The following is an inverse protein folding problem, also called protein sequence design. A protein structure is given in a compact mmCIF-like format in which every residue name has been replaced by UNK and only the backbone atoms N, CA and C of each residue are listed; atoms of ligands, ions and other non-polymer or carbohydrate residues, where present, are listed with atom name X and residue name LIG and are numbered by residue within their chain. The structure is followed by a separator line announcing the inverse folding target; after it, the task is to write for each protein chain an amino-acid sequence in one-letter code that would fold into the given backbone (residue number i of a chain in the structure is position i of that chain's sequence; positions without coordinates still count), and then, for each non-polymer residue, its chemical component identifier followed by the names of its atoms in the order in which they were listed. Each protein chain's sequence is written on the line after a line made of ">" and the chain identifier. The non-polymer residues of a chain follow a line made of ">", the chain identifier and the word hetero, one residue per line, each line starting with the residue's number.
data_IF_347220072223
#
_entry.id   IF_347220072223
#
_cell.length_a   1.000
_cell.length_b   1.000
_cell.length_c   1.000
_cell.angle_alpha   90.00
_cell.angle_beta   90.00
_cell.angle_gamma   90.00
#
_symmetry.space_group_name_H-M   'P 1'
#
loop_
_entity.id
_entity.type
_entity.pdbx_description
1 polymer ?
#
# COMPACT_ATOMS: atom_id res chain seq x y z
N UNK A 1 37.91 -18.16 -14.05
CA UNK A 1 36.48 -16.83 -14.02
C UNK A 1 36.16 -16.90 -12.85
N UNK A 2 35.70 -17.85 -12.12
CA UNK A 2 34.96 -17.83 -10.84
C UNK A 2 35.37 -17.42 -9.89
N UNK A 3 36.70 -17.20 -9.14
CA UNK A 3 37.44 -17.00 -8.17
C UNK A 3 37.37 -15.24 -8.32
N UNK A 4 37.50 -14.74 -9.38
CA UNK A 4 38.16 -13.42 -9.83
C UNK A 4 36.24 -12.21 -9.99
N UNK A 5 35.19 -13.18 -10.53
CA UNK A 5 33.62 -12.71 -9.73
C UNK A 5 33.44 -12.72 -8.60
N UNK A 6 34.05 -13.77 -7.76
CA UNK A 6 33.86 -13.55 -6.06
C UNK A 6 34.91 -12.57 -5.80
N UNK A 7 36.00 -12.58 -6.26
CA UNK A 7 36.81 -11.23 -5.66
C UNK A 7 35.77 -9.66 -6.01
N UNK A 8 35.53 -9.39 -7.27
CA UNK A 8 34.28 -8.40 -7.14
C UNK A 8 33.24 -8.22 -6.62
N UNK A 9 32.72 -9.35 -6.65
CA UNK A 9 31.64 -9.42 -5.67
C UNK A 9 31.78 -8.79 -3.75
N UNK A 10 32.72 -9.44 -3.26
CA UNK A 10 33.73 -9.01 -1.93
C UNK A 10 33.75 -7.41 -1.58
N UNK A 11 34.23 -7.24 -3.26
CA UNK A 11 34.35 -5.52 -3.24
C UNK A 11 33.62 -4.81 -3.49
N UNK A 12 32.57 -5.04 -4.29
CA UNK A 12 31.20 -4.35 -4.34
C UNK A 12 30.47 -4.31 -3.25
N UNK A 13 30.28 -5.25 -2.09
CA UNK A 13 29.78 -5.45 -1.07
C UNK A 13 30.22 -4.39 -0.48
N UNK A 14 31.37 -3.96 0.02
CA UNK A 14 31.99 -3.17 1.24
C UNK A 14 32.23 -1.48 0.51
N UNK A 15 31.44 -0.96 -0.62
CA UNK A 15 31.13 -0.11 -1.29
C UNK A 15 29.63 0.88 -0.43
N UNK A 16 29.85 1.49 0.29
CA UNK A 16 29.17 2.69 1.07
C UNK A 16 28.83 3.15 -0.03
N UNK A 17 28.09 3.65 -0.98
CA UNK A 17 27.10 4.01 -1.97
C UNK A 17 26.12 4.32 -1.93
N UNK A 18 24.87 5.08 -1.60
CA UNK A 18 23.54 4.88 -1.69
C UNK A 18 23.19 4.99 -2.75
N UNK A 19 23.49 5.13 -3.91
CA UNK A 19 23.26 5.06 -5.33
C UNK A 19 23.07 3.90 -5.99
N UNK A 20 24.07 3.45 -5.21
CA UNK A 20 24.47 1.70 -5.93
C UNK A 20 23.56 0.64 -5.55
N UNK A 21 23.03 0.26 -6.64
CA UNK A 21 22.32 -0.77 -6.20
C UNK A 21 22.84 -2.14 -7.10
N UNK A 22 23.25 -2.57 -5.99
CA UNK A 22 24.00 -3.95 -6.36
C UNK A 22 23.58 -5.37 -5.64
N UNK A 23 23.36 -6.44 -6.52
CA UNK A 23 23.22 -7.17 -6.20
C UNK A 23 23.96 -8.52 -6.94
N UNK A 24 24.76 -9.76 -6.19
CA UNK A 24 24.97 -10.98 -6.78
C UNK A 24 24.27 -12.09 -6.90
N UNK A 25 24.25 -12.78 -7.72
CA UNK A 25 23.40 -14.25 -7.43
C UNK A 25 24.18 -14.92 -8.20
N UNK A 26 24.54 -16.23 -7.42
CA UNK A 26 25.50 -17.59 -7.83
C UNK A 26 24.46 -18.81 -7.98
N UNK A 27 24.24 -18.70 -9.41
CA UNK A 27 23.07 -20.10 -9.47
C UNK A 27 24.17 -21.49 -9.85
N UNK A 28 24.28 -22.50 -9.04
CA UNK A 28 24.99 -23.70 -8.67
C UNK A 28 24.87 -24.64 -10.38
N UNK A 29 25.40 -25.31 -10.69
CA UNK A 29 25.04 -26.10 -11.73
C UNK A 29 23.84 -25.44 -12.85
N UNK A 30 23.84 -23.97 -12.73
CA UNK A 30 22.94 -23.75 -14.28
C UNK A 30 24.41 -23.84 -15.35
N UNK A 31 23.26 -24.22 -16.39
CA UNK A 31 24.34 -24.11 -17.65
C UNK A 31 23.98 -22.81 -18.04
N UNK A 32 24.93 -22.00 -19.21
CA UNK A 32 24.96 -21.22 -19.65
C UNK A 32 23.32 -20.36 -20.72
N UNK A 33 22.81 -21.69 -20.65
CA UNK A 33 21.18 -21.64 -21.45
C UNK A 33 20.36 -21.13 -20.20
N UNK A 34 20.19 -22.11 -19.19
CA UNK A 34 19.66 -22.25 -18.11
C UNK A 34 19.86 -21.23 -17.48
N UNK A 35 20.88 -20.26 -17.01
CA UNK A 35 21.73 -19.06 -16.41
C UNK A 35 20.42 -17.68 -16.19
N UNK A 36 20.28 -17.66 -17.91
CA UNK A 36 19.60 -16.70 -18.42
C UNK A 36 17.77 -16.74 -17.62
N UNK A 37 17.33 -18.14 -18.06
CA UNK A 37 16.06 -18.38 -17.09
C UNK A 37 16.12 -18.02 -15.72
N UNK A 38 17.19 -17.98 -15.01
CA UNK A 38 17.30 -17.81 -13.43
C UNK A 38 17.49 -15.86 -13.62
N UNK A 39 18.41 -15.40 -14.19
CA UNK A 39 18.89 -14.37 -14.22
C UNK A 39 18.48 -13.31 -14.21
N UNK A 40 17.39 -13.00 -15.70
CA UNK A 40 16.62 -12.26 -15.82
C UNK A 40 15.40 -11.93 -14.79
N UNK A 41 14.68 -13.12 -14.29
CA UNK A 41 13.13 -12.64 -13.15
C UNK A 41 13.84 -11.95 -12.31
N UNK A 42 15.24 -12.59 -11.78
CA UNK A 42 16.02 -12.43 -10.47
C UNK A 42 16.47 -10.59 -10.31
N UNK A 43 16.89 -10.46 -11.66
CA UNK A 43 17.19 -8.71 -11.94
C UNK A 43 16.03 -8.36 -11.86
N UNK A 44 14.89 -8.71 -12.93
CA UNK A 44 13.68 -7.97 -12.70
C UNK A 44 13.04 -7.68 -11.20
N UNK A 45 13.07 -8.90 -10.64
CA UNK A 45 12.51 -8.38 -9.21
C UNK A 45 13.21 -7.34 -8.47
N UNK A 46 14.65 -7.35 -8.40
CA UNK A 46 15.75 -6.37 -7.76
C UNK A 46 15.06 -4.94 -8.24
N UNK A 47 15.29 -4.63 -9.72
CA UNK A 47 14.85 -3.30 -9.89
C UNK A 47 13.22 -2.95 -9.69
N UNK A 48 12.40 -3.62 -9.84
CA UNK A 48 11.08 -3.68 -9.34
C UNK A 48 10.15 -3.96 -8.13
N UNK A 49 11.33 -4.04 -7.34
CA UNK A 49 10.79 -4.73 -5.80
C UNK A 49 10.19 -3.76 -5.48
N UNK A 50 10.57 -2.61 -5.02
CA UNK A 50 10.00 -1.22 -4.66
C UNK A 50 8.84 -1.16 -5.48
N UNK A 51 8.19 -1.42 -6.89
CA UNK A 51 7.29 -1.27 -7.27
C UNK A 51 5.91 -2.23 -6.53
N UNK A 52 6.18 -3.19 -5.92
CA UNK A 52 5.15 -3.95 -5.31
C UNK A 52 4.38 -3.40 -4.59
N UNK A 53 3.12 -4.12 -4.93
CA UNK A 53 1.74 -3.04 -3.66
C UNK A 53 2.12 -3.72 -2.64
N UNK A 54 1.18 -3.64 -1.34
CA UNK A 54 1.58 -4.49 -0.14
C UNK A 54 1.10 -5.73 -0.13
N UNK A 55 2.36 -6.33 -0.31
CA UNK A 55 2.22 -8.03 -0.19
C UNK A 55 1.52 -8.48 1.25
N UNK A 56 1.14 -9.51 1.14
CA UNK A 56 0.58 -10.44 3.03
C UNK A 56 1.53 -10.56 3.63
N UNK A 57 2.85 -10.74 3.35
CA UNK A 57 4.49 -10.56 3.90
C UNK A 57 4.68 -9.16 4.64
N UNK A 58 4.40 -8.11 4.28
CA UNK A 58 4.89 -6.74 4.22
C UNK A 58 3.93 -6.51 5.38
N UNK A 59 2.17 -6.81 5.12
CA UNK A 59 1.08 -6.62 6.04
C UNK A 59 1.39 -7.14 7.35
N UNK A 60 1.54 -8.67 7.24
CA UNK A 60 1.61 -9.16 8.49
C UNK A 60 2.90 -8.76 9.29
N UNK A 61 4.15 -8.81 8.60
CA UNK A 61 5.28 -8.51 9.51
C UNK A 61 5.82 -7.34 9.48
N UNK A 62 5.12 -6.17 8.75
CA UNK A 62 5.56 -5.03 9.38
C UNK A 62 4.63 -4.05 10.09
N UNK A 63 2.81 -4.01 8.96
CA UNK A 63 1.93 -2.77 8.69
C UNK A 63 1.38 -3.14 10.00
N UNK A 64 1.18 -4.48 10.41
CA UNK A 64 0.12 -4.78 11.45
C UNK A 64 0.64 -4.87 12.77
N UNK A 65 1.83 -4.63 12.93
CA UNK A 65 2.77 -4.65 14.33
C UNK A 65 2.98 -3.15 14.47
N UNK A 66 2.67 -2.44 13.85
CA UNK A 66 3.04 -0.46 14.12
C UNK A 66 1.59 -0.35 15.44
N UNK A 67 2.18 -0.02 16.27
CA UNK A 67 1.13 0.51 17.18
C UNK A 67 0.47 1.47 16.30
N UNK A 68 0.73 2.46 15.74
CA UNK A 68 0.09 3.87 15.07
C UNK A 68 1.15 4.02 13.57
N UNK A 69 0.67 5.51 12.73
CA UNK A 69 1.22 5.53 11.92
C UNK A 69 1.47 4.17 10.06
N UNK A 70 0.17 3.94 9.86
CA UNK A 70 -0.24 3.31 9.19
C UNK A 70 -0.23 4.09 7.88
N UNK A 71 -0.36 5.06 7.90
CA UNK A 71 -0.98 6.49 6.75
C UNK A 71 0.52 6.91 6.08
N UNK A 72 0.80 6.81 7.09
CA UNK A 72 2.65 7.62 7.09
C UNK A 72 3.64 6.57 6.50
N UNK A 73 3.19 5.34 7.31
CA UNK A 73 3.99 3.65 6.44
C UNK A 73 3.33 3.81 4.68
N UNK A 74 2.51 4.11 4.09
CA UNK A 74 1.93 4.46 2.97
C UNK A 74 2.42 5.20 2.26
N UNK A 75 2.21 7.19 2.41
CA UNK A 75 2.92 7.69 2.07
C UNK A 75 4.70 7.01 2.09
N UNK A 76 5.31 7.35 2.98
CA UNK A 76 6.79 6.63 2.95
C UNK A 76 6.84 5.44 1.48
N UNK A 77 6.16 4.69 1.59
CA UNK A 77 6.77 3.70 1.09
C UNK A 77 5.98 4.46 -1.13
N UNK A 78 5.33 5.23 -1.57
CA UNK A 78 5.04 5.72 -2.41
C UNK A 78 5.87 6.84 -2.69
N UNK A 79 6.41 7.86 -1.86
CA UNK A 79 7.72 8.60 -2.03
C UNK A 79 9.11 7.29 -2.13
N UNK A 80 9.52 6.81 -1.72
CA UNK A 80 10.37 5.61 -2.12
C UNK A 80 10.29 5.35 -3.09
N UNK A 81 9.65 4.73 -3.34
CA UNK A 81 9.03 4.52 -5.06
C UNK A 81 9.10 5.54 -6.32
N UNK A 82 8.62 6.74 -5.86
CA UNK A 82 8.70 8.12 -6.36
C UNK A 82 10.45 7.95 -6.51
N UNK A 83 11.14 8.59 -5.76
CA UNK A 83 12.49 8.51 -5.50
C UNK A 83 13.53 7.51 -6.75
N UNK A 84 13.00 6.40 -6.14
CA UNK A 84 13.97 5.07 -6.55
C UNK A 84 13.13 4.77 -8.55
N UNK A 85 12.52 5.39 -8.92
CA UNK A 85 12.12 4.84 -10.16
C UNK A 85 11.70 6.16 -10.42
N UNK A 86 11.69 7.00 -10.11
CA UNK A 86 11.25 8.78 -10.96
C UNK A 86 9.92 8.85 -11.62
N UNK A 87 9.17 8.12 -10.77
CA UNK A 87 7.54 7.80 -11.41
C UNK A 87 6.55 8.04 -10.34
N UNK A 88 6.04 8.85 -11.07
CA UNK A 88 4.28 10.01 -9.96
C UNK A 88 3.69 8.99 -10.36
N UNK A 89 3.15 8.17 -9.32
CA UNK A 89 1.59 7.39 -9.65
C UNK A 89 0.82 7.36 -8.60
N UNK A 90 -0.41 7.55 -8.65
CA UNK A 90 -1.79 7.68 -7.68
C UNK A 90 -1.22 6.48 -6.68
N UNK A 91 -1.88 6.25 -5.57
CA UNK A 91 -1.59 5.25 -4.64
C UNK A 91 -2.29 4.11 -5.13
N UNK A 92 -2.02 2.61 -5.32
CA UNK A 92 -3.49 2.20 -5.33
C UNK A 92 -4.31 1.77 -4.34
N UNK A 93 -5.02 1.25 -5.00
CA UNK A 93 -6.60 0.95 -4.31
C UNK A 93 -6.36 -0.43 -3.08
N UNK A 94 -5.57 -1.34 -3.93
CA UNK A 94 -5.23 -2.41 -2.76
C UNK A 94 -4.49 -2.09 -1.93
N UNK A 95 -3.75 -1.06 -2.06
CA UNK A 95 -2.87 -0.33 -1.04
C UNK A 95 -3.68 0.61 0.20
N UNK A 96 -4.22 1.12 0.12
CA UNK A 96 -5.49 1.54 0.36
C UNK A 96 -6.49 0.87 1.44
N UNK A 97 -6.69 -0.50 0.57
CA UNK A 97 -7.70 -1.56 1.28
C UNK A 97 -6.74 -2.60 2.46
N UNK A 98 -4.88 -2.27 2.06
CA UNK A 98 -4.45 -2.92 3.05
C UNK A 98 -3.96 -1.88 4.39
N UNK A 99 -4.17 -0.94 4.40
CA UNK A 99 -3.73 0.20 5.48
C UNK A 99 -5.27 0.50 5.93
N UNK A 100 -6.61 0.08 5.21
CA UNK A 100 -7.98 0.33 6.08
C UNK A 100 -7.83 -0.93 6.75
N UNK A 101 -7.76 -2.25 6.53
CA UNK A 101 -7.75 -3.57 7.58
C UNK A 101 -6.52 -3.43 8.52
N UNK A 102 -5.72 -2.85 8.27
CA UNK A 102 -4.45 -2.18 9.75
C UNK A 102 -5.03 -1.63 10.66
N UNK A 103 -5.63 -0.60 10.12
CA UNK A 103 -6.20 0.32 10.86
C UNK A 103 -7.60 0.01 11.59
N UNK A 104 -8.42 -0.78 11.60
CA UNK A 104 -9.46 -1.77 12.01
C UNK A 104 -8.84 -2.79 12.75
N UNK A 105 -8.23 -4.01 11.92
CA UNK A 105 -7.71 -4.35 13.25
C UNK A 105 -6.81 -3.91 14.47
N UNK A 106 -6.08 -2.91 14.56
CA UNK A 106 -5.52 -2.48 15.75
C UNK A 106 -6.29 -1.30 15.73
N UNK A 107 -7.67 -1.19 15.61
CA UNK A 107 -8.57 -0.08 16.21
C UNK A 107 -7.61 1.30 16.29
N UNK A 108 -7.14 1.77 15.21
CA UNK A 108 -6.43 3.16 15.45
C UNK A 108 -7.60 3.93 14.33
N UNK A 109 -8.84 4.16 14.97
CA UNK A 109 -9.78 4.46 13.81
C UNK A 109 -9.60 6.21 13.50
N UNK A 110 -8.69 6.54 14.45
CA UNK A 110 -8.34 8.22 14.06
C UNK A 110 -7.18 8.34 12.94
N UNK A 111 -6.65 7.35 12.30
CA UNK A 111 -6.30 7.31 11.07
C UNK A 111 -6.94 7.67 9.75
N UNK A 112 -8.11 7.28 9.58
CA UNK A 112 -9.06 7.11 8.70
C UNK A 112 -9.53 8.90 8.40
N UNK A 113 -8.84 9.59 9.06
CA UNK A 113 -9.09 11.10 8.70
C UNK A 113 -8.30 11.12 8.04
N UNK A 114 -6.67 11.42 8.36
CA UNK A 114 -5.50 11.36 7.37
C UNK A 114 -5.82 10.28 5.96
N UNK A 115 -6.37 9.03 6.22
CA UNK A 115 -6.54 8.16 4.92
C UNK A 115 -7.91 8.84 3.77
N UNK A 116 -8.56 9.28 4.48
CA UNK A 116 -9.33 10.28 3.90
C UNK A 116 -9.04 11.46 3.12
N UNK A 117 -8.05 12.12 3.83
CA UNK A 117 -7.27 13.26 2.94
C UNK A 117 -6.47 12.72 2.05
N UNK A 118 -6.05 11.55 2.15
CA UNK A 118 -5.39 11.31 1.56
C UNK A 118 -5.86 10.27 -0.12
N UNK A 119 -6.97 9.73 -0.04
CA UNK A 119 -7.92 8.99 -0.58
C UNK A 119 -8.48 10.38 -1.64
N UNK A 120 -8.70 12.04 -0.96
CA UNK A 120 -9.09 12.78 -1.79
C UNK A 120 -8.47 13.72 -2.84
N UNK A 121 -6.72 13.28 -2.12
CA UNK A 121 -5.62 13.77 -3.28
C UNK A 121 -5.85 13.35 -4.41
N UNK A 122 -6.09 11.98 -4.20
CA UNK A 122 -5.74 10.79 -5.61
C UNK A 122 -6.86 10.42 -6.28
N UNK A 123 -8.05 10.54 -5.73
CA UNK A 123 -9.65 10.38 -6.05
C UNK A 123 -10.65 10.96 -5.19
N UNK A 124 -10.18 12.11 -5.78
CA UNK A 124 -11.54 13.38 -4.85
C UNK A 124 -12.70 13.19 -5.42
N UNK A 125 -12.71 13.16 -6.98
CA UNK A 125 -14.22 12.60 -7.45
C UNK A 125 -14.86 10.96 -7.25
N UNK A 126 -13.72 10.25 -6.35
CA UNK A 126 -14.88 9.00 -5.69
C UNK A 126 -15.23 9.08 -4.90
N UNK A 127 -16.04 8.02 -4.46
CA UNK A 127 -16.64 7.87 -2.78
C UNK A 127 -15.65 7.08 -2.07
N UNK A 128 -14.35 7.26 -2.13
CA UNK A 128 -13.28 6.69 -1.65
C UNK A 128 -12.95 7.67 0.09
N UNK A 129 -12.84 8.87 -0.13
CA UNK A 129 -12.54 9.88 0.90
C UNK A 129 -13.79 9.95 1.95
N UNK A 130 -14.62 10.01 1.45
CA UNK A 130 -16.29 9.94 2.26
C UNK A 130 -16.51 8.88 3.16
N UNK A 131 -16.07 7.62 2.30
CA UNK A 131 -15.69 6.28 2.42
C UNK A 131 -15.19 6.14 4.01
N UNK A 132 -14.07 6.29 3.71
CA UNK A 132 -13.19 6.29 5.35
C UNK A 132 -13.46 6.84 5.89
N UNK A 133 -14.37 8.50 6.20
CA UNK A 133 -14.57 9.56 7.06
C UNK A 133 -15.82 8.83 7.31
N UNK A 134 -16.63 8.19 6.81
CA UNK A 134 -17.87 7.53 7.13
C UNK A 134 -17.32 6.16 7.86
N UNK A 135 -16.30 5.35 7.88
CA UNK A 135 -15.63 3.96 8.58
C UNK A 135 -15.41 4.85 9.93
N UNK A 136 -14.58 5.79 10.12
CA UNK A 136 -14.22 6.39 11.05
C UNK A 136 -15.31 6.51 12.01
N UNK A 137 -16.24 7.82 11.80
CA UNK A 137 -17.94 7.61 12.57
C UNK A 137 -18.25 6.10 12.84
N UNK A 138 -18.50 5.70 11.68
CA UNK A 138 -19.04 4.01 12.25
C UNK A 138 -18.82 3.41 13.53
N UNK A 139 -17.01 3.16 13.46
CA UNK A 139 -15.77 2.71 14.39
C UNK A 139 -16.18 3.93 15.68
N UNK A 140 -16.54 4.82 15.74
CA UNK A 140 -16.39 5.59 17.21
C UNK A 140 -17.58 5.63 17.21
N UNK A 141 -18.76 5.19 17.03
CA UNK A 141 -20.34 4.95 17.35
C UNK A 141 -20.89 5.90 16.94
N UNK A 142 -20.19 6.99 16.41
CA UNK A 142 -21.18 8.34 15.81
C UNK A 142 -22.01 8.30 14.45
N UNK A 143 -22.72 7.34 14.86
CA UNK A 143 -23.77 7.01 13.64
C UNK A 143 -24.28 8.42 12.68
N UNK A 144 -24.86 9.08 13.79
CA UNK A 144 -25.25 10.43 13.02
C UNK A 144 -24.27 10.99 11.64
N UNK A 145 -23.11 11.23 12.44
CA UNK A 145 -21.68 11.41 11.47
C UNK A 145 -21.82 10.54 10.54
N UNK A 146 -21.45 9.34 10.23
CA UNK A 146 -21.41 8.16 9.69
C UNK A 146 -22.52 8.15 8.39
N UNK A 147 -23.57 8.26 8.82
CA UNK A 147 -24.79 8.38 7.87
C UNK A 147 -24.38 9.37 7.34
N UNK A 148 -24.16 10.65 7.64
CA UNK A 148 -24.08 11.88 6.71
C UNK A 148 -22.86 11.60 5.30
N UNK A 149 -22.09 10.77 6.19
CA UNK A 149 -20.60 10.74 5.14
C UNK A 149 -20.95 9.61 4.19
N UNK A 150 -21.43 8.28 4.29
CA UNK A 150 -22.15 7.64 3.56
C UNK A 150 -22.88 7.81 2.07
N UNK A 151 -23.95 8.69 2.74
CA UNK A 151 -25.05 9.31 1.91
C UNK A 151 -23.78 10.17 0.87
N UNK A 152 -23.25 11.46 1.70
CA UNK A 152 -21.79 11.90 1.04
C UNK A 152 -21.09 11.31 -0.48
N UNK A 153 -20.75 10.12 0.21
CA UNK A 153 -20.35 8.93 -0.70
C UNK A 153 -21.25 8.14 -1.67
N UNK A 154 -22.10 7.97 -1.76
CA UNK A 154 -23.53 8.08 -2.43
C UNK A 154 -23.58 8.63 -3.41
N UNK A 155 -22.92 9.85 -3.61
CA UNK A 155 -23.70 11.23 -4.56
C UNK A 155 -21.99 10.88 -5.29
N UNK A 156 -21.28 10.16 -4.93
CA UNK A 156 -19.67 10.41 -5.43
C UNK A 156 -19.82 9.31 -6.43
N UNK A 157 -18.51 8.77 -7.60
CA UNK A 157 -18.28 7.99 -8.38
C UNK A 157 -17.97 6.79 -7.88
N UNK A 158 -18.73 5.45 -8.38
CA UNK A 158 -17.52 4.54 -7.80
C UNK A 158 -16.44 3.90 -8.01
N UNK A 159 -15.58 3.10 -7.18
CA UNK A 159 -14.31 2.87 -6.96
C UNK A 159 -13.74 1.53 -6.59
N UNK A 160 -13.56 0.70 -7.49
CA UNK A 160 -13.13 -0.43 -7.09
C UNK A 160 -14.11 -1.40 -6.45
N UNK A 161 -14.17 -1.52 -5.22
CA UNK A 161 -15.75 -2.98 -5.15
C UNK A 161 -16.49 -1.57 -4.03
N UNK A 162 -16.54 -0.57 -4.12
CA UNK A 162 -16.90 0.56 -3.57
C UNK A 162 -18.30 0.70 -4.35
N UNK A 163 -19.36 0.46 -4.27
CA UNK A 163 -20.17 1.14 -4.79
C UNK A 163 -21.48 2.14 -4.40
N UNK A 164 -22.82 2.54 -5.12
CA UNK A 164 -23.61 3.69 -4.42
C UNK A 164 -24.21 2.65 -3.73
N UNK A 165 -25.23 1.52 -3.96
CA UNK A 165 -25.84 -0.03 -3.45
C UNK A 165 -25.60 -0.14 -1.94
N UNK A 166 -24.26 -0.49 -2.02
CA UNK A 166 -23.06 -0.46 -0.85
C UNK A 166 -23.15 1.06 0.44
N UNK A 167 -22.82 1.96 -0.29
CA UNK A 167 -23.15 3.57 0.28
C UNK A 167 -24.47 3.40 0.96
N UNK A 168 -25.53 3.35 0.35
CA UNK A 168 -26.67 3.51 0.66
C UNK A 168 -27.20 2.55 1.82
N UNK A 169 -26.98 1.51 1.30
CA UNK A 169 -27.29 0.38 2.25
C UNK A 169 -26.66 0.51 3.57
N UNK A 170 -25.34 0.84 3.99
CA UNK A 170 -25.04 1.35 5.12
C UNK A 170 -25.37 2.81 5.81
N UNK A 171 -25.83 3.55 4.84
CA UNK A 171 -26.42 4.53 5.29
C UNK A 171 -27.74 4.61 6.28
N UNK A 172 -28.56 3.47 5.87
CA UNK A 172 -29.84 3.31 6.09
C UNK A 172 -29.38 2.27 7.43
N UNK A 173 -28.39 1.25 7.75
CA UNK A 173 -28.00 0.90 8.77
C UNK A 173 -27.58 1.61 9.97
N UNK A 174 -26.60 2.94 9.64
CA UNK A 174 -26.37 3.77 10.38
C UNK A 174 -27.62 4.92 11.00
N UNK A 175 -28.41 4.65 9.95
CA UNK A 175 -29.94 5.49 10.75
C UNK A 175 -30.64 4.84 11.60
N UNK A 176 -30.72 3.79 11.60
CA UNK A 176 -31.49 2.18 12.64
C UNK A 176 -30.49 2.21 14.00
N UNK A 177 -29.49 2.27 13.92
CA UNK A 177 -28.33 2.18 14.97
C UNK A 177 -28.33 3.57 15.83
N UNK A 178 -29.17 4.47 15.43
CA UNK A 178 -29.56 6.17 16.13
C UNK A 178 -30.61 5.97 16.85
N UNK A 179 -31.40 4.76 17.05
CA UNK A 179 -32.91 4.84 17.46
C UNK A 179 -32.38 3.66 18.68
#
# INVERSE_FOLDING_TARGET
>A
MQKRIKELDEKAKVIKNTTLNYKFDEFIGASHYSLVLHSIPNALYQFFAVYQPITTFEFNEKIVKLEYGYVEYLKTKYDVLEKSLNIKMPIRLNDFKAIEAAIIKNKVYNEFDELSILADKYYGKSMLADYYMALMYEKKEDYKRAQKKYLSAFQKEPIGDLNKDMMYDKSEEMKQMQQ
#
